data_IF_669825924130
#
_entry.id   IF_669825924130
#
_cell.length_a   1.000
_cell.length_b   1.000
_cell.length_c   1.000
_cell.angle_alpha   90.00
_cell.angle_beta   90.00
_cell.angle_gamma   90.00
#
_symmetry.space_group_name_H-M   'P 1'
#
loop_
_entity.id
_entity.type
_entity.pdbx_description
1 polymer ?
#
# COMPACT_ATOMS: atom_id res chain seq x y z
N UNK A 1 -2.86 -14.18 -8.59
CA UNK A 1 -3.67 -13.82 -10.12
C UNK A 1 -4.24 -12.11 -9.71
N UNK A 2 -4.83 -11.92 -8.60
CA UNK A 2 -5.50 -10.38 -8.29
C UNK A 2 -4.50 -9.65 -7.42
N UNK A 3 -3.47 -10.06 -7.03
CA UNK A 3 -2.43 -9.28 -6.01
C UNK A 3 -1.54 -8.74 -7.57
N UNK A 4 -1.15 -9.82 -8.56
CA UNK A 4 -0.32 -9.29 -9.89
C UNK A 4 -0.42 -8.29 -10.38
N UNK A 5 -2.18 -7.74 -10.06
CA UNK A 5 -2.55 -6.66 -11.33
C UNK A 5 -2.93 -5.18 -10.37
N UNK A 6 -3.26 -5.44 -9.15
CA UNK A 6 -3.14 -4.13 -7.89
C UNK A 6 -2.16 -3.72 -7.39
N UNK A 7 -1.17 -4.44 -7.28
CA UNK A 7 0.21 -4.32 -6.45
C UNK A 7 -0.13 -3.67 -4.85
N UNK A 8 1.08 -4.36 -3.86
CA UNK A 8 1.12 -4.60 -2.80
C UNK A 8 0.49 -2.65 -2.40
N UNK A 9 1.14 -1.81 -2.31
CA UNK A 9 0.68 -0.46 -2.63
C UNK A 9 0.03 -0.03 -2.51
N UNK A 10 -1.33 -0.02 -3.18
CA UNK A 10 -2.70 0.07 -3.24
C UNK A 10 -3.48 -1.11 -2.56
N UNK A 11 -3.57 -2.22 -2.63
CA UNK A 11 -3.72 -3.38 -1.88
C UNK A 11 -3.81 -3.06 -0.57
N UNK A 12 -2.60 -2.52 -0.03
CA UNK A 12 -2.42 -2.81 1.55
C UNK A 12 -3.42 -1.32 2.39
N UNK A 13 -3.36 -0.54 1.26
CA UNK A 13 -3.96 0.60 2.50
C UNK A 13 -5.44 0.30 2.52
N UNK A 14 -5.94 -0.17 1.02
CA UNK A 14 -7.50 -0.28 0.60
C UNK A 14 -8.05 -1.45 1.95
N UNK A 15 -7.40 -2.53 2.31
CA UNK A 15 -7.30 -3.48 2.79
C UNK A 15 -7.43 -3.12 4.20
N UNK A 16 -5.98 -2.03 4.78
CA UNK A 16 -6.67 -1.59 6.05
C UNK A 16 -7.57 -0.85 6.51
N UNK A 17 -7.71 0.37 5.15
CA UNK A 17 -8.55 1.10 5.53
C UNK A 17 -10.12 0.84 5.40
N UNK A 18 -10.73 -0.67 4.55
CA UNK A 18 -11.51 -1.25 5.09
C UNK A 18 -11.96 -2.19 6.26
N UNK A 19 -10.99 -2.43 6.66
CA UNK A 19 -10.67 -2.89 7.80
C UNK A 19 -10.72 -2.34 9.15
N UNK A 20 -10.32 -1.00 9.42
CA UNK A 20 -10.57 0.17 10.29
C UNK A 20 -11.24 0.76 10.04
N UNK A 21 -12.41 0.84 8.58
CA UNK A 21 -13.81 1.06 9.06
C UNK A 21 -14.82 -0.03 9.33
N UNK A 22 -14.26 -1.28 9.14
CA UNK A 22 -15.36 -2.34 9.46
C UNK A 22 -15.56 -2.57 11.22
N UNK A 23 -14.20 -1.92 12.32
CA UNK A 23 -13.73 -1.76 13.28
C UNK A 23 -14.75 -0.81 13.81
N UNK A 24 -15.39 0.28 13.04
CA UNK A 24 -16.50 1.38 13.51
C UNK A 24 -15.78 2.75 13.88
N UNK A 25 -14.39 2.80 13.07
CA UNK A 25 -13.89 4.26 12.96
C UNK A 25 -14.43 4.91 11.97
N UNK A 26 -15.06 5.85 12.67
CA UNK A 26 -16.09 6.53 11.80
C UNK A 26 -15.41 8.17 10.94
N UNK A 27 -13.83 8.26 11.87
CA UNK A 27 -13.24 9.43 10.85
C UNK A 27 -12.53 9.20 9.93
N UNK A 28 -12.89 9.27 8.52
CA UNK A 28 -12.62 8.74 7.16
C UNK A 28 -11.71 9.49 7.04
N UNK A 29 -11.00 10.79 7.57
CA UNK A 29 -9.95 11.41 6.95
C UNK A 29 -8.84 10.57 7.71
N UNK A 30 -8.69 10.78 9.11
CA UNK A 30 -7.50 10.35 9.28
C UNK A 30 -7.22 8.78 9.24
N UNK A 31 -8.31 7.78 8.98
CA UNK A 31 -8.12 6.49 8.45
C UNK A 31 -7.41 6.12 7.08
N UNK A 32 -7.52 7.28 6.14
CA UNK A 32 -7.15 7.43 4.52
C UNK A 32 -5.79 7.86 5.29
N UNK A 33 -5.60 8.11 6.42
CA UNK A 33 -4.39 9.02 6.14
C UNK A 33 -3.42 8.13 6.77
N UNK A 34 -4.12 7.49 7.74
CA UNK A 34 -3.57 6.27 8.56
C UNK A 34 -3.13 4.73 7.82
N UNK A 35 -3.48 4.93 7.07
CA UNK A 35 -3.68 3.24 6.09
C UNK A 35 -2.77 3.77 5.09
N UNK A 36 -2.42 4.86 4.14
CA UNK A 36 -1.37 5.00 3.14
C UNK A 36 0.05 5.27 4.13
N UNK A 37 0.12 6.22 5.33
CA UNK A 37 1.29 6.06 5.86
C UNK A 37 1.79 4.42 6.30
N UNK A 38 0.55 3.65 6.74
CA UNK A 38 1.49 2.56 7.19
C UNK A 38 1.78 1.79 5.88
N UNK A 39 0.66 2.06 5.21
CA UNK A 39 1.39 1.00 3.36
C UNK A 39 2.24 1.46 2.76
N UNK A 40 2.60 2.85 3.06
CA UNK A 40 4.46 3.21 2.63
C UNK A 40 5.23 2.75 3.64
N UNK A 41 5.18 3.05 4.68
CA UNK A 41 6.06 2.27 6.49
C UNK A 41 6.16 0.93 5.67
N UNK A 42 5.72 0.00 5.34
CA UNK A 42 5.35 -1.50 5.44
C UNK A 42 6.13 -1.79 4.00
N UNK A 43 5.86 -1.22 2.99
CA UNK A 43 6.77 -1.54 1.79
C UNK A 43 8.08 -0.63 1.99
N UNK A 44 8.11 0.03 2.23
CA UNK A 44 9.75 1.28 2.45
C UNK A 44 10.76 -0.46 3.32
N UNK A 45 10.08 -1.00 4.39
CA UNK A 45 10.78 -1.58 5.28
C UNK A 45 10.62 -3.17 4.37
N UNK A 46 10.13 -3.57 3.59
CA UNK A 46 10.04 -4.75 2.87
C UNK A 46 11.06 -4.59 1.71
N UNK A 47 11.06 -3.44 1.07
CA UNK A 47 12.04 -2.89 -0.23
C UNK A 47 13.47 -2.78 0.34
N UNK A 48 13.82 -2.02 1.59
CA UNK A 48 14.94 -1.37 1.72
C UNK A 48 15.70 -1.79 2.84
N UNK A 49 15.01 -2.72 3.71
CA UNK A 49 15.53 -3.38 5.20
C UNK A 49 15.63 -4.80 4.88
N UNK A 50 14.10 -5.40 4.19
CA UNK A 50 14.14 -7.22 3.65
C UNK A 50 14.73 -7.35 2.21
N UNK A 51 14.76 -6.43 1.38
CA UNK A 51 15.07 -6.52 0.22
C UNK A 51 14.22 -7.90 -0.40
N UNK A 52 13.08 -7.65 -0.06
CA UNK A 52 11.79 -8.18 -0.30
C UNK A 52 11.18 -7.67 -1.50
N UNK A 53 11.31 -8.49 -3.08
CA UNK A 53 10.47 -7.59 -3.95
C UNK A 53 8.61 -7.73 -4.19
N UNK A 54 8.34 -6.68 -3.30
CA UNK A 54 6.94 -6.78 -3.28
C UNK A 54 5.78 -6.73 -4.67
N UNK A 55 4.88 -7.15 -4.81
CA UNK A 55 4.48 -7.23 -6.22
C UNK A 55 3.66 -5.75 -6.18
N UNK A 56 4.24 -5.65 -7.46
CA UNK A 56 4.57 -3.96 -7.85
C UNK A 56 2.97 -3.82 -8.79
N UNK A 57 2.39 -4.67 -8.93
CA UNK A 57 1.03 -4.53 -9.89
C UNK A 57 1.47 -4.98 -11.51
N UNK A 58 0.63 -4.52 -11.92
CA UNK A 58 0.76 -4.38 -13.56
C UNK A 58 -0.14 -3.13 -14.46
N UNK A 59 0.56 -2.43 -14.99
CA UNK A 59 -0.12 -0.93 -15.84
C UNK A 59 -0.10 -0.11 -14.98
N UNK A 60 -0.63 0.61 -14.93
CA UNK A 60 -0.91 2.15 -13.73
C UNK A 60 0.04 2.06 -12.58
N UNK A 61 -0.81 1.04 -11.90
CA UNK A 61 -0.54 0.33 -10.94
C UNK A 61 1.30 -0.04 -10.28
N UNK A 62 1.74 -0.82 -11.50
CA UNK A 62 3.18 -0.63 -11.51
C UNK A 62 3.84 1.02 -11.94
N UNK A 63 3.69 1.63 -12.51
CA UNK A 63 4.19 2.78 -12.63
C UNK A 63 4.20 3.34 -11.23
N UNK A 64 3.33 3.73 -10.81
CA UNK A 64 3.12 4.41 -9.64
C UNK A 64 3.61 3.66 -8.55
N UNK A 65 4.19 2.49 -8.35
CA UNK A 65 5.40 1.50 -7.45
C UNK A 65 6.48 1.62 -7.55
N UNK A 66 6.56 1.96 -8.85
CA UNK A 66 8.22 2.53 -9.41
C UNK A 66 7.94 3.70 -9.57
N UNK A 67 7.35 4.92 -9.21
CA UNK A 67 7.61 6.12 -9.24
C UNK A 67 8.13 6.24 -8.05
N UNK A 68 7.45 5.51 -6.28
CA UNK A 68 7.59 5.70 -5.37
C UNK A 68 8.58 5.14 -4.82
N UNK A 69 8.88 4.22 -6.14
CA UNK A 69 10.29 2.83 -5.19
C UNK A 69 11.35 4.12 -6.21
N UNK A 70 11.36 5.24 -7.00
CA UNK A 70 12.58 6.15 -7.79
C UNK A 70 12.39 7.11 -6.29
N UNK A 71 11.74 7.76 -5.64
CA UNK A 71 11.40 8.58 -4.31
C UNK A 71 12.20 8.29 -3.30
N UNK A 72 12.41 7.09 -3.05
CA UNK A 72 13.18 6.40 -1.84
C UNK A 72 14.43 5.48 -2.75
#
# INVERSE_FOLDING_TARGET
MSLEHVGFLVASPLFMFVFAYTIGYRDLGKLAVFSVAVAAIVFFTFRNVMNIALPYGNGIFREISVYASNLF
#
